data_IF_363703243024
#
_entry.id   IF_363703243024
#
_cell.length_a   1.000
_cell.length_b   1.000
_cell.length_c   1.000
_cell.angle_alpha   90.00
_cell.angle_beta   90.00
_cell.angle_gamma   90.00
#
_symmetry.space_group_name_H-M   'P 1'
#
loop_
_entity.id
_entity.type
_entity.pdbx_description
1 polymer ?
#
# COMPACT_ATOMS: atom_id res chain seq x y z
N UNK A 1 -15.00 7.44 10.71
CA UNK A 1 -15.07 5.91 10.58
C UNK A 1 -13.64 5.20 11.59
N UNK A 2 -13.58 4.56 12.99
CA UNK A 2 -12.57 3.94 13.08
C UNK A 2 -12.01 3.05 11.79
N UNK A 3 -10.95 3.28 11.07
CA UNK A 3 -10.67 1.96 10.05
C UNK A 3 -9.78 1.02 11.14
N UNK A 4 -11.00 0.01 11.12
CA UNK A 4 -10.20 -1.33 11.80
C UNK A 4 -8.61 -1.69 10.86
N UNK A 5 -7.57 -1.07 11.47
CA UNK A 5 -6.24 -1.18 11.51
C UNK A 5 -6.00 -3.13 11.46
N UNK A 6 -6.67 -3.85 12.05
CA UNK A 6 -6.33 -5.52 11.84
C UNK A 6 -6.44 -6.27 10.75
N UNK A 7 -7.43 -5.95 9.94
CA UNK A 7 -7.15 -6.21 8.35
C UNK A 7 -6.66 -5.92 7.26
N UNK A 8 -5.49 -4.85 7.33
CA UNK A 8 -4.18 -4.41 6.79
C UNK A 8 -3.29 -5.07 7.07
N UNK A 9 -2.56 -5.58 5.92
CA UNK A 9 -1.25 -6.37 5.97
C UNK A 9 0.11 -5.71 5.62
N UNK A 10 0.93 -5.47 5.92
CA UNK A 10 2.03 -5.47 5.03
C UNK A 10 2.55 -6.25 4.31
N UNK A 11 2.54 -5.70 2.91
CA UNK A 11 3.01 -6.27 1.61
C UNK A 11 3.54 -6.35 1.31
N UNK A 12 4.87 -5.25 1.42
CA UNK A 12 6.21 -5.17 1.55
C UNK A 12 6.59 -3.82 2.16
N UNK A 13 8.15 -3.59 2.51
CA UNK A 13 8.63 -2.73 2.69
C UNK A 13 10.26 -2.66 2.70
N UNK A 14 10.52 -1.40 2.33
CA UNK A 14 11.72 -1.21 1.63
C UNK A 14 11.99 -0.03 2.55
N UNK A 15 13.09 -0.30 3.86
CA UNK A 15 13.88 0.58 4.25
C UNK A 15 14.79 1.15 3.93
N UNK A 16 15.45 0.43 2.33
CA UNK A 16 16.21 1.24 1.58
C UNK A 16 15.42 2.82 1.02
N UNK A 17 14.21 2.44 0.75
CA UNK A 17 14.04 3.84 -0.23
C UNK A 17 12.20 4.31 1.21
N UNK A 18 12.29 3.96 2.20
CA UNK A 18 11.65 4.52 3.14
C UNK A 18 10.55 4.55 3.35
N UNK A 19 9.99 3.25 2.66
CA UNK A 19 8.56 3.09 2.36
C UNK A 19 7.74 1.74 2.80
N UNK A 20 6.80 1.51 3.14
CA UNK A 20 6.09 0.53 3.47
C UNK A 20 4.36 0.26 2.75
N UNK A 21 4.70 -0.68 1.59
CA UNK A 21 3.37 -0.96 1.49
C UNK A 21 2.14 -1.96 2.01
N UNK A 22 1.18 -1.22 2.97
CA UNK A 22 -0.06 -2.37 3.31
C UNK A 22 -0.60 -2.10 2.69
N UNK A 23 -1.66 -3.43 2.69
CA UNK A 23 -2.97 -3.74 1.78
C UNK A 23 -4.11 -4.43 2.57
N UNK A 24 -5.30 -4.71 1.87
CA UNK A 24 -6.18 -5.40 2.19
C UNK A 24 -6.98 -6.27 1.32
N UNK A 25 -6.93 -7.41 1.36
CA UNK A 25 -7.84 -7.75 0.51
C UNK A 25 -9.20 -8.06 0.61
N UNK A 26 -9.72 -7.45 -0.54
CA UNK A 26 -11.43 -7.13 -0.76
C UNK A 26 -12.25 -8.07 -1.99
N UNK A 27 -13.34 -8.33 -2.10
CA UNK A 27 -13.84 -8.54 -3.13
C UNK A 27 -13.84 -8.82 -4.42
N UNK A 28 -13.36 -7.39 -4.84
CA UNK A 28 -12.98 -6.88 -5.84
C UNK A 28 -11.40 -6.87 -5.71
N UNK A 29 -10.44 -6.95 -5.24
CA UNK A 29 -9.36 -7.15 -5.05
C UNK A 29 -8.50 -6.37 -4.19
N UNK A 30 -7.22 -5.79 -4.11
CA UNK A 30 -6.36 -5.61 -3.27
C UNK A 30 -6.57 -3.76 -3.05
N UNK A 31 -7.07 -3.39 -1.81
CA UNK A 31 -7.10 -2.01 -1.68
C UNK A 31 -5.80 -1.78 -0.60
N UNK A 32 -4.66 -0.82 -1.49
CA UNK A 32 -3.52 -0.26 -1.26
C UNK A 32 -3.20 0.41 -0.68
N UNK A 33 -1.82 1.12 0.59
CA UNK A 33 -2.02 2.33 1.31
C UNK A 33 -0.05 2.18 1.11
N UNK A 34 0.69 3.36 0.75
CA UNK A 34 1.81 3.43 0.52
C UNK A 34 2.24 4.36 1.74
N UNK A 35 2.78 3.96 3.03
CA UNK A 35 3.29 5.06 4.15
C UNK A 35 4.60 5.48 3.61
N UNK A 36 5.30 6.56 3.90
CA UNK A 36 6.31 6.74 3.88
C UNK A 36 6.87 7.04 5.29
N UNK A 37 8.24 6.69 5.77
CA UNK A 37 9.31 6.82 7.00
C UNK A 37 9.26 8.56 7.21
N UNK A 38 9.65 9.02 5.93
CA UNK A 38 10.19 10.38 6.63
C UNK A 38 8.66 11.63 7.07
N UNK A 39 7.54 10.95 7.67
CA UNK A 39 6.41 11.17 7.99
C UNK A 39 5.55 12.49 6.86
N UNK A 40 5.80 12.17 5.49
CA UNK A 40 5.01 12.18 3.93
C UNK A 40 3.79 11.65 4.27
N UNK A 41 2.69 12.42 3.32
CA UNK A 41 1.21 11.78 3.51
C UNK A 41 1.08 10.64 3.01
N UNK A 42 0.39 9.43 3.18
CA UNK A 42 0.42 8.34 3.14
C UNK A 42 -0.17 8.33 1.82
N UNK A 43 0.12 7.39 0.35
CA UNK A 43 -0.87 7.64 -0.77
C UNK A 43 -1.34 6.40 -0.90
N UNK A 44 -2.39 6.75 -1.66
CA UNK A 44 -3.56 5.39 -1.86
C UNK A 44 -3.65 5.36 -3.42
N UNK A 45 -4.47 4.40 -3.57
CA UNK A 45 -4.90 4.30 -5.36
C UNK A 45 -6.27 3.84 -5.38
N UNK A 46 -6.74 4.87 -6.65
CA UNK A 46 -8.03 4.13 -7.02
C UNK A 46 -8.19 2.55 -8.02
N UNK A 47 -6.68 2.50 -8.03
CA UNK A 47 -6.52 0.86 -9.11
C UNK A 47 -6.85 0.07 -7.75
N UNK A 48 -7.23 -1.23 -8.15
CA UNK A 48 -8.03 -2.26 -7.64
C UNK A 48 -6.83 -3.32 -8.15
N UNK A 49 -5.68 -3.64 -7.70
CA UNK A 49 -4.50 -4.68 -8.27
C UNK A 49 -5.77 -5.95 -8.16
N UNK A 50 -6.04 -7.10 -8.59
CA UNK A 50 -6.28 -8.44 -8.67
C UNK A 50 -5.65 -9.13 -7.82
N UNK A 51 -4.73 -9.19 -7.94
CA UNK A 51 -3.13 -10.04 -6.95
C UNK A 51 -2.41 -9.27 -6.12
N UNK A 52 -1.70 -10.42 -5.42
CA UNK A 52 -1.11 -9.67 -4.30
C UNK A 52 0.21 -9.02 -4.89
N UNK A 53 0.87 -9.82 -5.85
CA UNK A 53 2.13 -9.14 -6.85
C UNK A 53 1.71 -8.03 -7.52
N UNK A 54 0.57 -7.49 -8.15
CA UNK A 54 -0.05 -6.52 -8.77
C UNK A 54 -0.34 -5.45 -7.58
N UNK A 55 -0.45 -5.48 -6.04
CA UNK A 55 -0.61 -4.80 -5.29
C UNK A 55 0.83 -3.98 -4.71
N UNK A 56 1.69 -4.80 -5.08
CA UNK A 56 3.08 -4.64 -4.56
C UNK A 56 3.62 -3.58 -5.05
N UNK A 57 3.58 -4.11 -6.30
CA UNK A 57 3.82 -3.04 -7.62
C UNK A 57 3.10 -1.89 -8.04
N UNK A 58 2.31 -1.93 -7.39
CA UNK A 58 1.46 -0.48 -7.90
C UNK A 58 1.78 0.26 -7.00
N UNK A 59 2.46 -0.36 -5.11
CA UNK A 59 2.84 0.19 -4.40
C UNK A 59 4.15 0.93 -4.32
N UNK A 60 5.07 0.06 -5.13
CA UNK A 60 6.48 0.61 -5.61
C UNK A 60 6.02 1.63 -6.91
N UNK A 61 5.28 1.59 -7.77
CA UNK A 61 4.79 2.67 -8.60
C UNK A 61 4.56 3.96 -7.70
N UNK A 62 3.45 4.45 -6.58
CA UNK A 62 3.16 5.48 -5.93
C UNK A 62 4.38 5.67 -5.17
N UNK A 63 5.41 4.81 -4.68
CA UNK A 63 6.30 5.19 -3.98
C UNK A 63 7.51 6.00 -4.75
N UNK A 64 7.35 5.66 -6.35
CA UNK A 64 8.18 6.21 -6.90
C UNK A 64 7.86 7.63 -7.90
N UNK A 65 6.68 8.13 -7.66
CA UNK A 65 5.85 9.24 -8.52
C UNK A 65 5.75 10.70 -6.93
N UNK A 66 7.17 10.47 -6.12
CA UNK A 66 7.14 11.38 -5.02
C UNK A 66 8.33 12.23 -5.47
#
# INVERSE_FOLDING_TARGET
MTKNLTDWETLERDDTRGFETIGIEKENGWEIEVRFDDNTESRTTDRTPKTREEAIQTGRELAKMG
#
